data_IF_412140033756
#
_entry.id   IF_412140033756
#
_cell.length_a   1.000
_cell.length_b   1.000
_cell.length_c   1.000
_cell.angle_alpha   90.00
_cell.angle_beta   90.00
_cell.angle_gamma   90.00
#
_symmetry.space_group_name_H-M   'P 1'
#
loop_
_entity.id
_entity.type
_entity.pdbx_description
1 polymer ?
#
# COMPACT_ATOMS: atom_id res chain seq x y z
N UNK A 1 -6.37 44.68 25.23
CA UNK A 1 -6.49 43.96 23.65
C UNK A 1 -5.56 42.82 23.82
N UNK A 2 -4.43 42.74 24.69
CA UNK A 2 -3.84 41.61 24.75
C UNK A 2 -4.65 40.31 25.87
N UNK A 3 -5.34 40.78 26.87
CA UNK A 3 -6.30 39.69 27.27
C UNK A 3 -7.23 38.59 26.28
N UNK A 4 -7.85 39.88 25.46
CA UNK A 4 -8.58 38.86 24.58
C UNK A 4 -7.98 38.24 23.72
N UNK A 5 -6.57 38.54 22.84
CA UNK A 5 -6.17 37.82 22.05
C UNK A 5 -5.46 36.75 22.80
N UNK A 6 -5.05 36.71 24.14
CA UNK A 6 -4.44 35.45 24.99
C UNK A 6 -6.11 33.94 24.67
N UNK A 7 -7.44 34.41 25.29
CA UNK A 7 -7.77 34.00 25.43
C UNK A 7 -8.44 33.08 24.21
N UNK A 8 -8.32 34.13 22.73
CA UNK A 8 -8.75 33.00 21.18
C UNK A 8 -7.84 32.20 21.00
N UNK A 9 -6.64 32.49 21.79
CA UNK A 9 -5.03 31.89 20.99
C UNK A 9 -5.62 30.22 21.72
N UNK A 10 -5.67 30.36 23.42
CA UNK A 10 -6.01 29.38 23.89
C UNK A 10 -7.34 28.63 23.34
N UNK A 11 -8.37 28.75 23.12
CA UNK A 11 -9.73 28.78 22.22
C UNK A 11 -9.26 27.84 20.91
N UNK A 12 -8.54 28.68 19.76
CA UNK A 12 -8.13 28.42 18.92
C UNK A 12 -6.94 26.66 19.10
N UNK A 13 -6.11 27.39 19.95
CA UNK A 13 -5.33 25.88 20.00
C UNK A 13 -6.23 24.56 20.56
N UNK A 14 -7.29 24.90 21.79
CA UNK A 14 -7.83 23.37 21.77
C UNK A 14 -9.22 22.78 21.23
N UNK A 15 -9.40 24.02 19.68
CA UNK A 15 -10.28 23.41 18.87
C UNK A 15 -9.05 23.00 18.03
N UNK A 16 -8.22 23.07 17.91
CA UNK A 16 -6.87 22.57 16.89
C UNK A 16 -6.34 21.21 17.27
N UNK A 17 -6.19 21.14 18.81
CA UNK A 17 -5.91 20.13 19.37
C UNK A 17 -6.91 18.79 19.13
N UNK A 18 -7.96 19.35 19.37
CA UNK A 18 -9.34 18.56 19.20
C UNK A 18 -9.50 17.86 17.47
N UNK A 19 -9.23 18.75 16.90
CA UNK A 19 -9.46 17.87 15.21
C UNK A 19 -8.27 17.31 15.16
N UNK A 20 -6.61 17.58 15.38
CA UNK A 20 -5.60 17.04 14.75
C UNK A 20 -5.47 16.09 15.18
N UNK A 21 -6.46 15.75 16.83
CA UNK A 21 -6.97 14.46 17.87
C UNK A 21 -7.32 13.26 16.29
N UNK A 22 -8.22 13.78 15.94
CA UNK A 22 -9.58 12.86 14.90
C UNK A 22 -8.42 13.17 13.87
N UNK A 23 -8.27 13.73 12.95
CA UNK A 23 -7.22 13.56 11.98
C UNK A 23 -6.31 12.51 12.20
N UNK A 24 -5.61 12.29 12.95
CA UNK A 24 -4.52 11.26 13.41
C UNK A 24 -5.31 10.30 13.68
N UNK A 25 -5.98 10.01 13.99
CA UNK A 25 -6.94 8.27 14.57
C UNK A 25 -7.24 7.97 12.98
N UNK A 26 -7.96 9.07 12.49
CA UNK A 26 -8.40 8.64 10.92
C UNK A 26 -7.31 8.52 10.01
N UNK A 27 -6.35 9.02 9.84
CA UNK A 27 -5.04 8.80 8.97
C UNK A 27 -4.72 7.45 9.43
N UNK A 28 -4.90 7.04 10.40
CA UNK A 28 -3.85 5.30 10.88
C UNK A 28 -4.59 4.58 10.89
N UNK A 29 -6.01 4.13 10.63
CA UNK A 29 -6.80 3.24 10.36
C UNK A 29 -6.85 3.36 9.35
N UNK A 30 -6.71 4.34 7.83
CA UNK A 30 -6.60 4.13 6.38
C UNK A 30 -4.87 3.12 6.70
N UNK A 31 -4.20 3.67 7.14
CA UNK A 31 -2.62 3.19 7.20
C UNK A 31 -2.91 1.97 7.55
N UNK A 32 -3.27 1.61 8.24
CA UNK A 32 -3.65 -0.01 8.95
C UNK A 32 -3.97 -0.75 7.44
N UNK A 33 -5.27 -0.50 6.77
CA UNK A 33 -6.33 -0.87 6.16
C UNK A 33 -5.11 -1.02 4.39
N UNK A 34 -4.65 0.09 4.66
CA UNK A 34 -3.68 -0.11 2.96
C UNK A 34 -1.96 -0.83 3.58
N UNK A 35 -2.23 -1.01 4.03
CA UNK A 35 -1.00 -2.15 4.97
C UNK A 35 -1.39 -3.57 4.89
N UNK A 36 -2.91 -3.63 5.19
CA UNK A 36 -3.14 -4.91 4.98
C UNK A 36 -3.33 -5.19 3.43
N UNK A 37 -4.15 -4.85 2.57
CA UNK A 37 -4.53 -5.06 1.78
C UNK A 37 -3.22 -5.05 0.23
N UNK A 38 -1.96 -4.70 1.02
CA UNK A 38 -0.71 -4.73 0.13
C UNK A 38 -0.35 -6.20 0.39
N UNK A 39 -0.61 -6.17 1.47
CA UNK A 39 -0.16 -7.56 1.96
C UNK A 39 -0.55 -8.84 1.69
N UNK A 40 -2.05 -8.78 1.36
CA UNK A 40 -3.04 -10.02 0.86
C UNK A 40 -2.69 -9.82 -0.54
N UNK A 41 -2.47 -8.75 -1.11
CA UNK A 41 -1.95 -8.40 -2.70
C UNK A 41 -0.53 -9.53 -3.06
N UNK A 42 -0.05 -9.47 -2.19
CA UNK A 42 1.24 -10.04 -2.09
C UNK A 42 1.55 -11.35 -2.13
N UNK A 43 0.49 -11.80 -1.17
CA UNK A 43 0.80 -13.45 -0.84
C UNK A 43 -0.23 -13.96 -2.02
N UNK A 44 -1.46 -13.39 -2.65
CA UNK A 44 -1.85 -14.37 -3.43
C UNK A 44 -0.95 -13.76 -4.85
N UNK A 45 -0.23 -12.85 -5.37
CA UNK A 45 0.72 -12.96 -6.79
C UNK A 45 1.61 -13.80 -6.46
N UNK A 46 2.05 -14.25 -4.78
CA UNK A 46 3.24 -15.10 -4.90
C UNK A 46 2.32 -17.05 -4.48
N UNK A 47 1.13 -16.87 -4.47
CA UNK A 47 0.41 -18.38 -4.52
C UNK A 47 0.25 -18.48 -6.12
N UNK A 48 -0.11 -17.21 -6.93
CA UNK A 48 -0.18 -17.58 -8.37
C UNK A 48 0.91 -17.77 -9.26
N UNK A 49 1.85 -17.25 -8.92
CA UNK A 49 3.19 -17.86 -9.52
C UNK A 49 3.83 -18.84 -8.96
N UNK A 50 3.28 -19.51 -8.02
CA UNK A 50 3.79 -20.95 -7.38
C UNK A 50 2.70 -21.83 -8.38
N UNK A 51 1.77 -21.60 -9.19
CA UNK A 51 1.15 -22.68 -9.83
C UNK A 51 1.86 -22.92 -11.19
N UNK A 52 1.60 -24.41 -11.03
CA UNK A 52 2.98 -25.04 -11.78
C UNK A 52 2.46 -24.76 -13.57
N UNK A 53 0.95 -24.39 -13.96
CA UNK A 53 0.11 -23.40 -15.15
C UNK A 53 0.64 -22.35 -15.70
N UNK A 54 1.19 -21.43 -14.53
CA UNK A 54 1.71 -19.55 -15.19
C UNK A 54 3.05 -19.73 -15.09
N UNK A 55 3.11 -19.52 -16.74
CA UNK A 55 4.75 -19.49 -16.99
C UNK A 55 5.18 -17.66 -17.24
N UNK A 56 6.21 -17.62 -16.36
CA UNK A 56 6.58 -16.08 -16.63
C UNK A 56 7.52 -15.65 -18.06
N UNK A 57 6.90 -15.18 -18.51
CA UNK A 57 7.27 -14.69 -19.69
C UNK A 57 8.36 -13.30 -19.53
N UNK A 58 9.47 -13.56 -20.05
CA UNK A 58 10.89 -12.59 -20.20
C UNK A 58 10.44 -11.93 -21.49
N UNK A 59 10.57 -10.57 -21.60
CA UNK A 59 10.87 -9.74 -22.24
C UNK A 59 12.20 -9.92 -23.20
N UNK A 60 11.83 -10.33 -24.08
CA UNK A 60 13.41 -10.23 -25.51
C UNK A 60 14.27 -8.91 -26.14
N UNK A 61 15.15 -8.45 -26.44
CA UNK A 61 15.82 -7.14 -27.06
C UNK A 61 14.94 -6.83 -28.20
N UNK A 62 14.35 -7.52 -28.75
CA UNK A 62 13.28 -7.70 -29.80
C UNK A 62 12.08 -6.87 -29.57
N UNK A 63 11.90 -6.98 -27.95
CA UNK A 63 10.34 -6.48 -27.53
C UNK A 63 9.32 -7.35 -27.39
N UNK A 64 9.95 -8.56 -28.17
CA UNK A 64 8.67 -9.38 -28.19
C UNK A 64 8.71 -10.44 -26.76
N UNK A 65 7.61 -10.40 -25.97
CA UNK A 65 7.47 -11.66 -24.46
C UNK A 65 7.43 -13.12 -24.80
N UNK A 66 8.32 -14.03 -24.85
CA UNK A 66 8.22 -15.33 -25.02
C UNK A 66 8.28 -15.85 -23.69
N UNK A 67 8.19 -16.90 -23.43
CA UNK A 67 8.27 -17.80 -22.06
C UNK A 67 10.11 -17.83 -21.83
N UNK A 68 10.55 -17.61 -20.07
CA UNK A 68 11.90 -17.92 -20.28
C UNK A 68 12.27 -19.08 -20.82
N UNK A 69 13.17 -19.40 -20.54
CA UNK A 69 13.76 -21.25 -20.59
C UNK A 69 13.74 -21.67 -19.59
N UNK A 70 13.30 -22.24 -18.34
CA UNK A 70 12.90 -23.13 -17.39
C UNK A 70 12.33 -24.25 -18.18
N UNK A 71 12.65 -25.00 -18.70
CA UNK A 71 13.37 -26.43 -19.08
C UNK A 71 11.66 -27.05 -18.42
N UNK A 72 11.13 -27.42 -19.76
CA UNK A 72 9.66 -28.01 -19.89
C UNK A 72 9.99 -29.83 -19.62
N UNK A 73 10.17 -29.99 -18.63
CA UNK A 73 10.73 -31.06 -17.90
C UNK A 73 9.52 -31.83 -17.74
N UNK A 74 8.25 -31.96 -18.32
CA UNK A 74 7.71 -32.67 -18.63
C UNK A 74 7.36 -33.43 -19.91
N UNK A 75 7.75 -34.46 -20.42
CA UNK A 75 8.37 -35.94 -21.40
C UNK A 75 7.21 -36.45 -21.44
N UNK A 76 7.10 -36.68 -23.04
CA UNK A 76 6.57 -37.86 -23.44
C UNK A 76 4.99 -37.92 -24.24
#
# INVERSE_FOLDING_TARGET
>A
MLLRILIFTVLALMVYFGIRRIWKDWSQKFDSDAKEEKRLRHERDLAERQRPDVIDLKRGDDGTFRPGDKDNGRRN
#
